data_IF_541063465113
#
_entry.id   IF_541063465113
#
_cell.length_a   1.000
_cell.length_b   1.000
_cell.length_c   1.000
_cell.angle_alpha   90.00
_cell.angle_beta   90.00
_cell.angle_gamma   90.00
#
_symmetry.space_group_name_H-M   'P 1'
#
loop_
_entity.id
_entity.type
_entity.pdbx_description
1 polymer ?
#
# COMPACT_ATOMS: atom_id res chain seq x y z
N UNK A 1 17.13 18.65 7.96
CA UNK A 1 17.60 17.40 8.64
C UNK A 1 18.65 17.28 9.74
N UNK A 2 18.59 16.65 10.77
CA UNK A 2 20.12 16.16 11.76
C UNK A 2 19.64 14.91 11.58
N UNK A 3 21.72 14.15 11.69
CA UNK A 3 21.41 12.88 11.32
C UNK A 3 21.35 12.64 13.44
N UNK A 4 21.36 10.91 13.91
CA UNK A 4 21.02 10.36 15.32
C UNK A 4 22.85 10.46 15.03
N UNK A 5 23.48 10.94 16.09
CA UNK A 5 24.78 10.64 16.15
C UNK A 5 25.30 9.34 17.23
N UNK A 6 24.37 9.50 18.02
CA UNK A 6 24.70 8.87 19.49
C UNK A 6 23.76 7.96 20.13
N UNK A 7 23.90 6.56 20.38
CA UNK A 7 23.16 5.96 21.82
C UNK A 7 23.60 5.77 22.96
N UNK A 8 22.68 6.80 23.35
CA UNK A 8 23.43 7.21 24.43
C UNK A 8 23.01 6.32 26.01
N UNK A 9 21.59 4.98 26.01
CA UNK A 9 21.40 3.96 26.45
C UNK A 9 21.32 3.08 25.53
N UNK A 10 21.34 1.62 26.28
CA UNK A 10 20.92 0.03 25.56
C UNK A 10 21.10 -0.78 26.43
N UNK A 11 19.63 -0.82 26.91
CA UNK A 11 19.13 -2.01 27.75
C UNK A 11 18.01 -3.44 27.14
N UNK A 12 18.36 -4.79 28.52
CA UNK A 12 17.29 -5.61 27.73
C UNK A 12 15.94 -5.02 28.38
N UNK A 13 14.99 -5.18 27.49
CA UNK A 13 13.75 -4.87 27.74
C UNK A 13 12.96 -6.27 27.70
N UNK A 14 11.86 -6.09 28.10
CA UNK A 14 10.64 -7.75 27.80
C UNK A 14 10.63 -8.34 26.04
N UNK A 15 10.84 -7.31 25.24
CA UNK A 15 10.65 -7.60 23.67
C UNK A 15 11.49 -7.63 22.91
N UNK A 16 12.81 -7.03 23.35
CA UNK A 16 13.75 -6.88 22.71
C UNK A 16 14.88 -5.88 23.19
N UNK A 17 15.63 -4.85 22.56
CA UNK A 17 16.40 -4.29 23.19
C UNK A 17 15.98 -3.20 23.22
N UNK A 18 15.72 -2.28 23.98
CA UNK A 18 15.56 -0.98 24.06
C UNK A 18 16.28 0.38 24.42
N UNK A 19 16.59 1.54 23.81
CA UNK A 19 17.57 2.20 23.48
C UNK A 19 17.07 4.21 23.21
N UNK A 20 17.83 4.30 23.87
CA UNK A 20 17.84 5.83 23.51
C UNK A 20 19.18 6.77 22.70
N UNK A 21 18.71 7.21 21.60
CA UNK A 21 19.10 8.08 20.59
C UNK A 21 19.68 9.71 21.02
N UNK A 22 20.56 10.13 21.15
CA UNK A 22 20.87 11.54 20.75
C UNK A 22 20.13 12.24 22.41
N UNK A 23 19.89 11.09 22.95
CA UNK A 23 18.75 11.70 24.96
C UNK A 23 17.74 12.07 24.46
N UNK A 24 17.47 12.12 23.22
CA UNK A 24 15.60 12.31 22.91
C UNK A 24 14.61 11.37 22.33
N UNK A 25 14.99 10.51 20.99
CA UNK A 25 14.45 9.42 20.59
C UNK A 25 14.88 8.25 20.55
N UNK A 26 13.40 7.25 21.29
CA UNK A 26 13.45 5.88 21.72
C UNK A 26 13.68 4.90 20.69
N UNK A 27 14.37 4.23 20.86
CA UNK A 27 14.84 2.98 19.78
C UNK A 27 14.56 1.82 20.81
N UNK A 28 13.60 0.58 19.73
CA UNK A 28 13.30 -0.40 20.44
C UNK A 28 13.60 -1.34 18.90
N UNK A 29 14.37 -2.62 19.75
CA UNK A 29 14.83 -3.79 18.06
C UNK A 29 13.94 -4.93 18.63
N UNK A 30 13.21 -5.84 18.74
CA UNK A 30 12.70 -6.68 18.00
C UNK A 30 12.79 -7.89 17.35
N UNK A 31 12.93 -9.15 17.86
CA UNK A 31 13.06 -10.53 17.02
C UNK A 31 11.42 -10.42 16.76
N UNK A 32 10.84 -10.95 15.60
CA UNK A 32 9.99 -11.64 15.33
C UNK A 32 9.65 -12.51 14.98
N UNK A 33 10.67 -13.53 14.51
CA UNK A 33 11.35 -14.46 14.40
C UNK A 33 12.71 -14.57 14.29
N UNK A 34 13.36 -16.04 14.16
CA UNK A 34 15.11 -16.20 13.76
C UNK A 34 15.28 -15.08 12.67
N UNK A 35 14.80 -15.04 11.66
CA UNK A 35 15.06 -14.76 10.57
C UNK A 35 14.34 -13.26 10.24
N UNK A 36 13.40 -12.69 11.23
CA UNK A 36 13.11 -10.97 11.00
C UNK A 36 13.16 -10.39 12.27
N UNK A 37 14.16 -9.25 12.04
CA UNK A 37 14.22 -8.52 12.79
C UNK A 37 13.78 -6.70 12.69
N UNK A 38 13.06 -6.52 14.09
CA UNK A 38 12.54 -5.36 13.61
C UNK A 38 13.19 -3.75 14.33
N UNK A 39 13.67 -2.57 13.73
CA UNK A 39 14.30 -1.34 14.18
C UNK A 39 13.15 -0.26 14.69
N UNK A 40 12.42 -0.36 15.42
CA UNK A 40 11.37 0.95 15.72
C UNK A 40 12.02 2.21 15.93
N UNK A 41 11.77 2.81 15.68
CA UNK A 41 12.89 4.67 16.31
C UNK A 41 11.67 6.04 16.07
N UNK A 42 11.27 5.72 17.65
CA UNK A 42 9.98 6.89 17.92
C UNK A 42 10.93 8.26 18.11
N UNK A 43 10.60 9.06 17.70
CA UNK A 43 11.03 10.93 17.40
C UNK A 43 11.13 11.40 18.47
N UNK A 44 11.28 11.93 19.30
CA UNK A 44 11.14 12.56 20.77
C UNK A 44 10.45 11.74 21.38
N UNK A 45 10.39 10.03 21.62
CA UNK A 45 9.60 9.63 21.82
C UNK A 45 8.00 9.01 21.98
N UNK A 46 7.50 9.81 21.01
CA UNK A 46 6.37 9.51 20.22
C UNK A 46 6.60 8.92 18.94
N UNK A 47 5.30 8.31 18.34
CA UNK A 47 5.02 7.67 17.26
C UNK A 47 3.94 8.62 16.65
N UNK A 48 3.99 9.14 15.42
CA UNK A 48 3.45 9.84 14.08
C UNK A 48 1.45 8.71 13.93
N UNK A 49 2.29 7.63 13.56
CA UNK A 49 0.97 6.45 13.51
C UNK A 49 1.30 5.33 15.02
N UNK A 50 0.29 5.35 15.57
CA UNK A 50 0.79 4.22 16.42
C UNK A 50 0.04 2.83 16.38
N UNK A 51 -0.50 2.99 15.24
CA UNK A 51 -1.15 1.31 14.66
C UNK A 51 -0.37 1.17 12.97
N UNK A 52 -0.37 0.08 13.13
CA UNK A 52 -0.47 -0.51 11.58
C UNK A 52 -0.93 -1.53 11.30
N UNK A 53 -1.25 -1.62 9.46
CA UNK A 53 -2.29 -2.18 8.83
C UNK A 53 -1.36 -3.57 8.12
N UNK A 54 -0.01 -3.34 8.00
CA UNK A 54 0.70 -4.03 6.75
C UNK A 54 1.06 -5.43 7.79
N UNK A 55 1.45 -5.60 8.94
CA UNK A 55 1.70 -6.62 9.61
C UNK A 55 0.33 -7.70 10.23
N UNK A 56 0.48 -9.01 9.85
CA UNK A 56 -0.48 -9.95 9.62
C UNK A 56 0.44 -11.11 10.96
N UNK A 57 1.78 -11.39 10.99
CA UNK A 57 2.47 -12.46 11.35
C UNK A 57 1.85 -13.66 11.50
N UNK A 58 1.49 -13.93 10.08
CA UNK A 58 0.99 -15.03 10.23
C UNK A 58 -0.57 -15.44 10.72
N UNK A 59 -1.56 -13.90 10.85
CA UNK A 59 -2.84 -13.82 10.93
C UNK A 59 -3.63 -13.82 9.58
N UNK A 60 -5.02 -14.60 9.65
CA UNK A 60 -5.50 -14.70 8.65
C UNK A 60 -6.27 -12.82 8.06
N UNK A 61 -6.60 -12.43 9.23
CA UNK A 61 -6.80 -11.12 8.81
C UNK A 61 -6.24 -9.64 10.07
N UNK A 62 -6.44 -8.43 10.10
CA UNK A 62 -5.88 -7.67 11.11
C UNK A 62 -7.23 -6.63 11.03
N UNK A 63 -7.20 -6.16 12.36
CA UNK A 63 -8.87 -6.00 12.68
C UNK A 63 -8.78 -4.20 11.92
N UNK A 64 -10.12 -3.38 11.60
CA UNK A 64 -10.15 -2.33 10.56
C UNK A 64 -9.63 -1.16 11.14
N UNK A 65 -9.28 -1.25 12.71
CA UNK A 65 -8.72 -0.19 13.63
C UNK A 65 -7.05 -0.45 13.16
N UNK A 66 -6.51 -1.41 12.78
CA UNK A 66 -5.15 -2.05 12.68
C UNK A 66 -4.87 -2.45 14.22
N UNK A 67 -3.38 -2.48 14.35
CA UNK A 67 -2.95 -3.25 15.55
C UNK A 67 -1.76 -2.46 16.09
N UNK A 68 -1.62 -2.84 17.26
CA UNK A 68 -0.66 -1.51 17.78
C UNK A 68 1.08 -1.84 17.46
N UNK A 69 1.54 -1.07 17.05
CA UNK A 69 2.70 -1.34 16.88
C UNK A 69 2.98 -1.62 17.74
N UNK A 70 3.08 -1.15 19.13
CA UNK A 70 3.83 -1.53 20.30
C UNK A 70 3.64 -3.09 20.96
N UNK A 71 2.96 -3.63 20.59
CA UNK A 71 2.45 -5.04 20.96
C UNK A 71 2.23 -6.21 19.78
N UNK A 72 3.45 -5.86 18.90
CA UNK A 72 3.28 -6.83 17.95
C UNK A 72 3.76 -8.31 18.30
N UNK A 73 4.12 -9.59 17.73
CA UNK A 73 4.20 -10.90 18.47
C UNK A 73 5.93 -10.77 18.55
N UNK A 74 6.80 -11.47 19.38
CA UNK A 74 8.45 -11.40 19.63
C UNK A 74 8.76 -12.55 19.81
N UNK A 75 9.96 -13.02 19.59
CA UNK A 75 10.31 -13.90 19.20
C UNK A 75 11.64 -14.49 20.29
N UNK A 76 12.52 -15.43 20.57
CA UNK A 76 13.24 -15.38 21.53
C UNK A 76 14.89 -14.70 20.97
N UNK A 77 15.84 -14.34 22.06
CA UNK A 77 16.89 -13.41 21.25
C UNK A 77 17.94 -13.69 22.23
N UNK A 78 19.25 -13.31 22.07
CA UNK A 78 20.22 -13.45 22.95
C UNK A 78 20.80 -11.53 22.76
N UNK A 79 21.37 -11.20 23.75
CA UNK A 79 21.90 -9.79 23.86
C UNK A 79 23.65 -10.49 24.09
N UNK A 80 24.10 -9.70 23.20
CA UNK A 80 25.97 -9.74 23.05
C UNK A 80 26.33 -8.48 23.01
N UNK A 81 26.54 -7.63 24.18
CA UNK A 81 26.95 -6.32 24.32
C UNK A 81 25.75 -5.41 23.88
N UNK A 82 26.34 -4.71 22.42
CA UNK A 82 25.72 -3.83 21.72
C UNK A 82 24.82 -4.63 20.66
N UNK A 83 25.11 -5.82 20.64
CA UNK A 83 24.35 -6.71 19.70
C UNK A 83 22.75 -7.21 19.69
N UNK A 84 21.55 -7.61 19.13
CA UNK A 84 20.73 -8.93 19.10
C UNK A 84 20.68 -9.40 18.14
N UNK A 85 21.12 -10.85 18.76
CA UNK A 85 21.44 -11.76 18.19
C UNK A 85 19.84 -13.03 18.52
N UNK A 86 19.46 -13.71 17.27
CA UNK A 86 18.33 -14.86 17.41
C UNK A 86 19.02 -16.23 16.75
N UNK A 87 20.04 -16.26 16.78
CA UNK A 87 20.77 -17.96 15.86
C UNK A 87 21.32 -17.16 14.27
N UNK A 88 20.31 -17.01 13.33
CA UNK A 88 20.83 -17.11 12.07
C UNK A 88 21.24 -15.47 11.73
N UNK A 89 20.30 -14.36 12.58
CA UNK A 89 20.71 -13.21 12.29
C UNK A 89 21.31 -12.48 13.60
N UNK A 90 22.28 -11.40 13.37
CA UNK A 90 23.08 -10.53 14.26
C UNK A 90 22.35 -9.08 13.72
N UNK A 91 22.10 -8.15 14.22
CA UNK A 91 22.29 -6.90 14.51
C UNK A 91 23.07 -6.31 15.52
N UNK A 92 24.25 -5.59 14.54
CA UNK A 92 24.94 -4.74 15.70
C UNK A 92 24.77 -3.47 15.80
N UNK A 93 24.83 -2.95 16.65
CA UNK A 93 24.61 -1.42 16.95
C UNK A 93 25.68 -0.92 17.39
N UNK A 94 26.44 -0.36 16.56
CA UNK A 94 27.39 0.74 16.70
C UNK A 94 26.82 1.95 17.57
N UNK A 95 27.91 2.08 18.50
CA UNK A 95 27.27 3.13 19.45
C UNK A 95 27.43 4.85 19.29
N UNK A 96 28.58 5.26 18.53
CA UNK A 96 29.01 6.13 18.73
C UNK A 96 30.59 6.49 17.16
N UNK A 97 30.02 6.63 16.38
CA UNK A 97 28.92 7.01 15.53
C UNK A 97 27.71 5.84 15.56
N UNK A 98 26.51 6.25 15.81
CA UNK A 98 25.36 5.69 15.60
C UNK A 98 25.06 5.13 14.07
N UNK A 99 25.76 3.39 14.26
CA UNK A 99 25.10 2.55 13.19
C UNK A 99 24.48 1.43 13.04
N UNK A 100 23.56 0.74 12.15
CA UNK A 100 23.67 -0.35 12.16
C UNK A 100 24.11 -1.41 11.16
N UNK A 101 24.71 -2.41 11.32
CA UNK A 101 24.70 -3.70 10.89
C UNK A 101 25.07 -4.71 11.05
N UNK A 102 24.60 -5.39 9.85
CA UNK A 102 23.25 -6.50 9.58
C UNK A 102 24.44 -7.79 9.33
N UNK A 103 24.04 -8.47 10.08
CA UNK A 103 24.49 -10.09 10.33
C UNK A 103 23.56 -11.35 9.82
N UNK A 104 24.14 -12.42 8.29
CA UNK A 104 22.77 -13.71 8.34
C UNK A 104 24.40 -14.41 8.42
N UNK A 105 24.32 -15.78 9.59
CA UNK A 105 24.91 -17.04 9.06
C UNK A 105 26.26 -16.31 9.31
N UNK A 106 26.95 -15.57 10.25
CA UNK A 106 27.90 -14.70 10.41
C UNK A 106 28.65 -13.93 9.34
N UNK A 107 27.90 -13.97 8.08
CA UNK A 107 28.36 -12.73 7.10
C UNK A 107 27.55 -11.71 7.38
N UNK A 108 28.37 -10.26 7.14
CA UNK A 108 27.97 -9.09 6.86
C UNK A 108 27.16 -8.57 5.92
N UNK A 109 26.05 -8.53 5.63
CA UNK A 109 25.47 -8.44 4.92
C UNK A 109 24.51 -7.41 4.32
N UNK A 110 24.79 -6.48 4.85
CA UNK A 110 23.97 -5.14 4.85
C UNK A 110 24.99 -4.15 6.27
N UNK A 111 25.23 -3.09 5.84
CA UNK A 111 25.76 -1.82 6.69
C UNK A 111 25.22 -0.32 6.42
N UNK A 112 24.81 0.52 7.31
CA UNK A 112 24.69 1.35 6.87
C UNK A 112 25.68 2.56 6.23
N UNK A 113 25.82 3.64 6.17
CA UNK A 113 26.97 4.37 5.55
C UNK A 113 27.43 5.20 6.54
N UNK A 114 28.37 5.43 6.84
CA UNK A 114 29.62 5.43 7.61
C UNK A 114 29.46 7.04 7.95
N UNK A 115 29.16 7.88 6.97
CA UNK A 115 29.05 9.56 7.33
C UNK A 115 27.74 10.11 7.15
N UNK A 116 26.93 9.19 7.90
CA UNK A 116 25.80 9.04 8.32
C UNK A 116 24.64 8.62 7.76
N UNK A 117 24.04 7.60 8.84
CA UNK A 117 23.14 6.79 8.31
C UNK A 117 21.75 6.70 8.34
N UNK A 118 21.15 7.44 9.68
CA UNK A 118 19.90 7.75 10.09
C UNK A 118 19.53 9.21 10.33
N UNK A 119 18.63 10.28 9.45
CA UNK A 119 17.99 11.75 9.59
C UNK A 119 16.87 11.93 10.16
N UNK A 120 16.69 12.64 10.85
CA UNK A 120 14.99 13.36 10.96
C UNK A 120 15.10 14.92 11.12
N UNK A 121 14.00 15.16 10.22
CA UNK A 121 13.27 16.44 10.38
C UNK A 121 13.70 17.01 11.72
N UNK A 122 13.86 18.59 11.43
CA UNK A 122 14.17 18.95 12.62
C UNK A 122 12.87 19.90 13.06
N UNK A 123 12.07 20.11 11.76
CA UNK A 123 10.61 21.18 12.36
C UNK A 123 9.93 20.03 11.55
N UNK A 124 10.05 18.81 11.30
CA UNK A 124 8.62 18.31 10.33
C UNK A 124 9.70 17.07 10.86
N UNK A 125 8.40 15.61 10.23
CA UNK A 125 8.63 14.74 10.50
C UNK A 125 9.01 13.35 9.35
N UNK A 126 9.74 13.91 8.47
CA UNK A 126 10.34 13.61 7.47
C UNK A 126 11.50 12.67 8.17
N UNK A 127 11.91 11.67 7.24
CA UNK A 127 13.25 10.91 8.15
C UNK A 127 13.82 10.39 6.51
N UNK A 128 15.52 10.33 6.94
CA UNK A 128 16.22 10.01 5.70
C UNK A 128 17.16 8.88 6.04
N UNK A 129 17.34 7.39 5.47
CA UNK A 129 18.07 6.55 6.25
C UNK A 129 19.28 5.70 5.45
N UNK A 130 20.37 6.24 5.42
CA UNK A 130 20.99 5.97 4.18
C UNK A 130 22.13 4.23 4.34
N UNK A 131 22.43 3.59 3.30
CA UNK A 131 23.31 2.78 3.20
C UNK A 131 24.55 2.48 2.93
N UNK A 132 25.32 2.19 2.94
CA UNK A 132 26.35 1.54 2.33
C UNK A 132 26.32 1.00 1.16
N UNK A 133 26.52 0.81 -0.51
CA UNK A 133 25.98 0.32 -1.65
C UNK A 133 27.48 -0.79 -1.54
N UNK A 134 27.16 -1.89 -2.32
CA UNK A 134 28.00 -2.68 -2.69
C UNK A 134 28.10 -2.98 -3.84
N UNK A 135 29.29 -2.97 -4.56
CA UNK A 135 29.19 -3.33 -6.23
C UNK A 135 28.60 -4.33 -7.02
N UNK A 136 28.49 -5.61 -5.93
CA UNK A 136 27.54 -6.69 -6.28
C UNK A 136 25.95 -6.69 -5.95
N UNK A 137 25.33 -5.52 -5.03
CA UNK A 137 24.31 -5.48 -5.32
C UNK A 137 23.36 -5.57 -6.49
N UNK A 138 22.29 -6.10 -6.42
CA UNK A 138 20.82 -6.62 -7.39
C UNK A 138 19.53 -5.70 -6.42
N UNK A 139 19.04 -5.37 -6.90
CA UNK A 139 17.90 -4.88 -6.29
C UNK A 139 16.55 -5.52 -6.87
N UNK A 140 15.39 -5.95 -6.26
CA UNK A 140 13.83 -6.14 -6.74
C UNK A 140 13.06 -5.51 -5.91
N UNK A 141 11.80 -5.86 -6.11
CA UNK A 141 10.82 -5.20 -5.52
C UNK A 141 10.10 -4.12 -5.87
N UNK A 142 9.83 -3.14 -4.38
CA UNK A 142 9.06 -2.09 -4.75
C UNK A 142 7.60 -2.09 -5.23
N UNK A 143 7.10 -3.37 -5.30
CA UNK A 143 5.96 -3.57 -6.06
C UNK A 143 5.56 -3.33 -7.85
N UNK A 144 4.59 -2.92 -8.14
CA UNK A 144 4.51 -2.51 -9.45
C UNK A 144 5.17 -0.89 -10.19
N UNK A 145 6.51 -1.03 -10.73
CA UNK A 145 7.19 -0.61 -10.67
C UNK A 145 7.54 -0.48 -12.12
N UNK A 146 8.07 0.41 -13.09
CA UNK A 146 8.04 0.37 -14.90
C UNK A 146 9.65 0.11 -14.63
N UNK A 147 10.23 -0.25 -16.07
CA UNK A 147 11.47 -0.85 -16.26
C UNK A 147 11.82 -1.72 -15.86
N UNK A 148 13.20 -1.97 -16.16
CA UNK A 148 13.90 -3.17 -15.45
C UNK A 148 13.92 -3.98 -14.82
N UNK A 149 13.85 -5.20 -14.15
CA UNK A 149 13.68 -5.95 -13.09
C UNK A 149 14.59 -5.79 -11.95
N UNK A 150 16.13 -5.47 -12.50
CA UNK A 150 16.42 -5.21 -11.64
C UNK A 150 16.58 -3.54 -11.70
N UNK A 151 16.39 -2.91 -9.83
CA UNK A 151 16.41 -1.47 -9.75
C UNK A 151 17.50 -1.03 -9.57
N UNK A 152 18.52 -1.15 -9.74
CA UNK A 152 20.07 -0.53 -8.89
C UNK A 152 19.85 0.51 -10.25
N UNK A 153 20.92 1.48 -9.54
CA UNK A 153 20.89 3.07 -10.36
C UNK A 153 20.31 3.88 -10.63
N UNK A 154 18.32 3.41 -10.06
CA UNK A 154 17.56 4.18 -10.27
C UNK A 154 17.10 4.73 -8.85
N UNK A 155 15.71 5.67 -8.94
CA UNK A 155 15.17 6.21 -7.88
C UNK A 155 13.39 6.00 -8.36
N UNK A 156 12.74 5.43 -7.41
CA UNK A 156 11.42 5.92 -7.13
C UNK A 156 10.79 6.44 -6.16
N UNK A 157 9.54 6.52 -6.76
CA UNK A 157 9.03 7.21 -5.45
C UNK A 157 7.63 6.34 -5.23
N UNK A 158 7.20 6.20 -3.79
CA UNK A 158 6.31 5.93 -3.15
C UNK A 158 5.09 6.41 -3.09
N UNK A 159 4.40 7.44 -4.36
CA UNK A 159 3.02 8.26 -4.32
C UNK A 159 2.38 7.71 -5.58
N UNK A 160 1.09 7.61 -4.80
CA UNK A 160 0.28 6.73 -5.90
C UNK A 160 -0.80 8.06 -6.39
N UNK A 161 -0.12 7.48 -7.86
CA UNK A 161 -0.89 8.49 -8.95
C UNK A 161 -2.04 7.66 -9.92
N UNK A 162 -2.24 8.54 -10.83
CA UNK A 162 -3.17 7.44 -11.43
C UNK A 162 -2.24 8.12 -13.60
N UNK A 163 -0.98 7.55 -13.94
CA UNK A 163 -0.49 7.82 -14.77
C UNK A 163 -0.72 7.16 -16.36
N UNK A 164 -2.09 7.69 -16.56
CA UNK A 164 -2.74 7.29 -17.60
C UNK A 164 -1.96 7.29 -18.79
N UNK A 165 -1.54 6.12 -19.51
CA UNK A 165 -0.59 6.00 -20.71
C UNK A 165 0.88 6.16 -20.45
N UNK A 166 1.23 6.00 -19.29
CA UNK A 166 2.91 5.78 -19.05
C UNK A 166 3.52 4.93 -19.54
N UNK A 167 4.78 5.39 -20.12
CA UNK A 167 5.77 5.00 -20.68
C UNK A 167 6.32 3.70 -19.38
N UNK A 168 5.97 1.94 -19.92
CA UNK A 168 6.73 1.08 -19.40
C UNK A 168 8.29 0.88 -18.74
N UNK A 169 8.99 1.74 -19.54
CA UNK A 169 10.19 1.34 -18.86
C UNK A 169 10.62 2.55 -18.32
N UNK A 170 10.15 3.75 -18.40
CA UNK A 170 10.87 5.25 -17.48
C UNK A 170 10.08 5.73 -16.15
N UNK A 171 8.13 5.63 -17.12
CA UNK A 171 7.87 6.21 -15.79
C UNK A 171 7.62 5.81 -14.48
N UNK A 172 7.70 6.89 -13.75
CA UNK A 172 7.63 6.90 -11.55
C UNK A 172 7.05 8.12 -11.86
N UNK A 173 6.38 8.38 -10.31
CA UNK A 173 5.59 7.00 -9.89
C UNK A 173 4.61 6.34 -10.41
N UNK A 174 3.64 5.38 -9.71
CA UNK A 174 2.65 4.17 -10.57
C UNK A 174 1.60 4.18 -9.49
N UNK A 175 0.51 3.35 -9.66
CA UNK A 175 -0.85 3.40 -8.93
C UNK A 175 -0.27 2.61 -7.50
N UNK A 176 0.68 1.85 -7.14
CA UNK A 176 0.43 1.33 -5.93
C UNK A 176 1.66 1.74 -5.31
N UNK A 177 1.47 1.96 -3.62
CA UNK A 177 2.62 1.62 -2.43
C UNK A 177 3.07 0.81 -1.79
N UNK A 178 4.31 0.39 -2.68
CA UNK A 178 5.15 -0.88 -1.83
C UNK A 178 6.37 -0.70 -1.03
N UNK A 179 6.72 -0.33 -0.06
CA UNK A 179 8.12 0.19 0.61
C UNK A 179 8.73 -1.14 0.84
N UNK A 180 8.87 -2.21 0.13
CA UNK A 180 9.42 -3.28 0.32
C UNK A 180 10.06 -3.54 -0.92
N UNK A 181 12.08 -3.86 -0.75
CA UNK A 181 12.93 -4.30 -1.56
C UNK A 181 13.57 -5.41 -1.18
N UNK A 182 13.65 -6.27 -2.43
CA UNK A 182 15.11 -7.71 -1.79
C UNK A 182 16.29 -6.74 -2.44
N UNK A 183 17.45 -6.66 -1.68
CA UNK A 183 18.89 -7.30 -2.06
C UNK A 183 19.48 -8.57 -2.26
N UNK A 184 20.24 -8.78 -3.14
CA UNK A 184 20.99 -9.65 -3.26
C UNK A 184 22.45 -9.07 -3.65
N UNK A 185 22.92 -9.63 -2.75
CA UNK A 185 25.02 -9.52 -3.39
C UNK A 185 25.48 -10.51 -2.61
N UNK A 186 26.80 -10.04 -2.98
CA UNK A 186 27.99 -11.12 -2.79
C UNK A 186 28.15 -12.45 -1.50
N UNK A 187 27.48 -11.23 -0.21
CA UNK A 187 27.69 -11.92 1.28
C UNK A 187 25.57 -12.53 1.20
N UNK A 188 25.00 -12.71 0.67
CA UNK A 188 23.43 -12.89 1.50
C UNK A 188 22.86 -11.91 0.42
N UNK A 189 21.47 -12.18 0.60
CA UNK A 189 19.88 -12.49 0.09
C UNK A 189 19.28 -11.40 1.43
N UNK A 190 18.30 -10.60 1.65
CA UNK A 190 17.65 -10.30 2.42
C UNK A 190 16.89 -8.97 1.33
N UNK A 191 15.44 -8.90 2.39
CA UNK A 191 15.03 -8.01 1.97
C UNK A 191 14.33 -6.56 3.59
N UNK A 192 14.33 -5.45 2.97
CA UNK A 192 14.06 -4.12 3.91
C UNK A 192 12.56 -4.02 3.24
N UNK A 193 11.42 -3.94 4.79
CA UNK A 193 10.48 -3.49 4.53
C UNK A 193 10.02 -2.21 5.38
N UNK A 194 9.52 -1.28 5.00
CA UNK A 194 9.16 0.44 5.85
C UNK A 194 8.43 0.14 6.02
N UNK A 195 7.62 -0.02 7.06
CA UNK A 195 5.88 -0.13 7.62
C UNK A 195 5.59 1.77 7.30
N UNK A 196 5.54 1.85 7.15
CA UNK A 196 5.45 3.69 6.67
C UNK A 196 4.35 3.87 5.53
N UNK A 197 3.28 4.20 5.51
CA UNK A 197 2.61 4.74 4.59
C UNK A 197 3.00 6.02 3.87
N UNK A 198 3.35 7.03 4.51
CA UNK A 198 3.88 8.06 3.83
C UNK A 198 4.50 8.12 2.75
N UNK A 199 4.20 9.05 2.19
CA UNK A 199 5.27 9.09 0.33
C UNK A 199 6.77 9.22 0.80
N UNK A 200 7.28 8.26 0.34
CA UNK A 200 8.53 7.49 0.22
C UNK A 200 9.37 7.59 -1.10
N UNK A 201 10.46 7.76 -0.84
CA UNK A 201 11.63 7.76 -1.97
C UNK A 201 12.41 7.10 -1.77
N UNK A 202 12.90 5.86 -2.77
CA UNK A 202 14.25 4.96 -3.04
C UNK A 202 14.97 5.50 -3.99
N UNK A 203 16.57 5.93 -3.32
CA UNK A 203 17.59 6.11 -4.34
C UNK A 203 18.60 4.56 -4.16
N UNK A 204 18.42 3.75 -5.42
CA UNK A 204 18.99 2.45 -5.24
C UNK A 204 20.60 2.37 -5.85
N UNK A 205 21.09 3.41 -5.89
CA UNK A 205 22.87 3.88 -6.28
C UNK A 205 22.59 5.01 -7.64
N UNK A 206 21.70 5.75 -7.53
CA UNK A 206 21.33 6.64 -9.12
C UNK A 206 22.37 7.86 -7.97
N UNK A 207 22.08 8.41 -6.99
CA UNK A 207 23.02 9.54 -6.73
C UNK A 207 24.87 9.11 -6.18
N UNK A 208 25.33 10.02 -6.85
CA UNK A 208 26.53 10.07 -6.86
C UNK A 208 27.25 11.49 -6.07
N UNK A 209 27.53 10.92 -4.78
CA UNK A 209 28.37 11.95 -3.70
C UNK A 209 30.10 11.50 -3.42
N UNK A 210 30.86 12.16 -3.63
CA UNK A 210 32.52 12.41 -3.73
C UNK A 210 32.57 12.02 -2.26
N UNK A 211 31.45 12.82 -0.94
CA UNK A 211 31.65 12.61 0.41
C UNK A 211 31.33 11.45 0.87
N UNK A 212 30.63 10.97 0.43
CA UNK A 212 29.81 9.62 1.04
C UNK A 212 29.81 8.47 0.09
N UNK A 213 30.56 8.12 -0.69
CA UNK A 213 31.04 7.27 -1.44
C UNK A 213 29.96 6.40 -1.74
N UNK A 214 29.74 5.26 -2.84
CA UNK A 214 28.53 4.97 -2.92
C UNK A 214 27.39 4.05 -1.95
N UNK A 215 25.80 4.90 -2.14
CA UNK A 215 24.71 4.49 -1.23
C UNK A 215 23.51 4.10 -1.64
N UNK A 216 22.78 3.91 -1.24
CA UNK A 216 21.43 3.54 -1.63
C UNK A 216 21.17 4.91 -0.75
N UNK A 217 19.35 5.28 -0.81
CA UNK A 217 18.87 5.67 0.31
C UNK A 217 17.30 5.74 0.64
N UNK A 218 16.45 5.34 1.46
CA UNK A 218 14.95 5.50 2.14
C UNK A 218 15.08 7.30 2.46
N UNK A 219 13.84 7.60 2.06
CA UNK A 219 13.46 9.06 2.40
C UNK A 219 11.99 8.94 2.65
N UNK A 220 11.66 9.55 3.46
CA UNK A 220 9.72 9.48 3.95
C UNK A 220 9.65 11.18 4.09
N UNK A 221 8.38 11.51 3.83
CA UNK A 221 7.73 12.82 3.88
C UNK A 221 7.26 13.42 5.19
N UNK A 222 6.81 11.82 5.64
CA UNK A 222 6.30 12.11 7.43
C UNK A 222 6.65 10.43 7.80
N UNK A 223 5.94 10.08 9.02
CA UNK A 223 5.52 8.83 9.62
C UNK A 223 7.02 8.55 10.98
N UNK A 224 6.92 7.44 10.87
CA UNK A 224 7.41 6.47 11.58
C UNK A 224 8.68 6.13 11.22
N UNK A 225 10.05 5.85 11.52
CA UNK A 225 10.98 4.95 10.98
C UNK A 225 11.11 3.83 11.83
N UNK A 226 10.29 2.58 11.10
CA UNK A 226 9.96 1.21 11.19
C UNK A 226 10.45 0.25 10.23
N UNK A 227 11.20 -0.07 10.90
CA UNK A 227 11.76 -1.03 9.23
C UNK A 227 12.05 -2.37 10.25
N UNK A 228 11.80 -2.98 9.04
CA UNK A 228 11.87 -4.50 9.22
C UNK A 228 13.16 -5.27 8.32
N UNK A 229 13.73 -5.83 9.23
CA UNK A 229 15.26 -7.00 8.25
C UNK A 229 14.93 -8.35 7.69
N UNK A 230 14.16 -8.76 7.02
CA UNK A 230 14.62 -10.05 6.41
C UNK A 230 15.50 -10.79 5.75
N UNK A 231 16.10 -11.75 6.23
CA UNK A 231 17.18 -12.74 5.63
C UNK A 231 16.97 -14.00 5.61
N UNK A 232 17.23 -14.76 4.78
CA UNK A 232 17.29 -16.27 4.17
C UNK A 232 18.40 -16.38 3.14
N UNK A 233 18.46 -17.91 3.13
CA UNK A 233 19.38 -18.26 2.13
C UNK A 233 19.28 -17.64 0.37
N UNK A 234 17.80 -17.42 0.35
CA UNK A 234 17.82 -17.31 -1.15
C UNK A 234 16.56 -15.91 -1.28
N UNK A 235 16.64 -15.62 -2.18
CA UNK A 235 15.30 -14.46 -2.42
C UNK A 235 14.30 -14.68 -2.24
N UNK A 236 13.35 -16.36 -2.80
CA UNK A 236 12.20 -16.90 -2.77
C UNK A 236 12.09 -17.24 -1.14
N UNK A 237 13.11 -17.22 -0.31
CA UNK A 237 12.25 -17.44 1.33
C UNK A 237 12.22 -16.41 2.07
N UNK A 238 12.93 -14.95 1.38
CA UNK A 238 12.70 -13.78 1.87
C UNK A 238 11.60 -13.42 1.40
N UNK A 239 11.20 -13.82 0.21
CA UNK A 239 9.71 -13.40 -0.18
C UNK A 239 8.64 -13.75 0.45
N UNK A 240 9.25 -15.45 0.94
CA UNK A 240 7.67 -15.96 1.54
C UNK A 240 7.92 -15.58 3.04
N UNK A 241 8.68 -15.33 3.67
CA UNK A 241 8.67 -14.83 4.99
C UNK A 241 8.01 -13.30 5.10
N UNK A 242 8.11 -12.66 4.01
CA UNK A 242 7.28 -11.30 3.51
C UNK A 242 6.20 -11.41 3.43
N UNK A 243 5.33 -12.40 2.73
CA UNK A 243 4.35 -12.74 3.03
C UNK A 243 3.39 -13.15 4.42
N UNK A 244 4.62 -13.91 5.07
CA UNK A 244 3.89 -14.74 6.06
C UNK A 244 3.78 -13.32 7.51
N UNK A 245 4.85 -12.24 7.12
CA UNK A 245 5.25 -11.27 7.61
C UNK A 245 3.55 -10.18 7.62
N UNK A 246 3.18 -9.96 6.03
CA UNK A 246 2.20 -8.93 5.72
C UNK A 246 0.87 -9.41 5.43
N UNK A 247 0.99 -10.98 5.73
CA UNK A 247 -0.38 -11.77 5.06
C UNK A 247 -0.30 -12.20 3.76
N UNK A 248 -1.02 -13.59 3.77
CA UNK A 248 -1.11 -14.64 2.37
C UNK A 248 -2.08 -14.37 1.36
N UNK A 249 -2.07 -14.37 0.26
CA UNK A 249 -2.82 -13.87 -0.79
C UNK A 249 -3.63 -15.22 -0.89
N UNK A 250 -4.95 -14.52 -0.53
CA UNK A 250 -6.01 -15.32 -0.80
C UNK A 250 -6.29 -16.20 -1.92
N UNK A 251 -6.65 -17.41 -1.90
CA UNK A 251 -6.69 -18.02 -3.78
C UNK A 251 -7.67 -17.93 -3.96
N UNK A 252 -7.94 -17.10 -4.94
CA UNK A 252 -8.71 -16.54 -6.11
C UNK A 252 -9.97 -17.47 -6.31
N UNK A 253 -11.03 -17.28 -6.78
CA UNK A 253 -12.57 -18.29 -7.38
C UNK A 253 -11.85 -18.72 -8.34
N UNK A 254 -12.06 -19.76 -8.40
CA UNK A 254 -11.36 -20.61 -10.31
C UNK A 254 -11.59 -19.66 -11.00
N UNK A 255 -13.04 -19.48 -11.42
CA UNK A 255 -13.08 -18.62 -12.80
C UNK A 255 -12.54 -17.26 -13.18
N UNK A 256 -11.66 -16.94 -11.78
CA UNK A 256 -11.01 -15.58 -12.29
C UNK A 256 -9.45 -16.04 -13.11
N UNK A 257 -9.22 -17.33 -12.67
CA UNK A 257 -7.84 -18.07 -13.90
C UNK A 257 -8.61 -17.86 -15.44
N UNK A 258 -9.43 -17.98 -16.16
CA UNK A 258 -10.15 -18.11 -17.18
C UNK A 258 -9.95 -16.61 -17.97
N UNK A 259 -10.41 -16.54 -19.22
CA UNK A 259 -10.12 -15.49 -19.91
C UNK A 259 -11.30 -14.44 -19.99
N UNK A 260 -10.75 -12.93 -19.43
CA UNK A 260 -11.71 -12.09 -18.84
C UNK A 260 -11.94 -11.23 -19.92
N UNK A 261 -12.99 -10.07 -20.41
CA UNK A 261 -12.80 -8.73 -21.37
C UNK A 261 -13.15 -7.99 -20.70
N UNK A 262 -13.06 -6.65 -20.50
CA UNK A 262 -14.22 -5.67 -20.67
C UNK A 262 -13.49 -4.73 -21.93
N UNK A 263 -14.26 -3.72 -22.05
CA UNK A 263 -14.19 -2.49 -22.81
C UNK A 263 -15.09 -1.17 -22.20
N UNK A 264 -14.60 0.02 -21.98
CA UNK A 264 -15.30 0.76 -22.31
C UNK A 264 -15.72 1.19 -23.29
N UNK A 265 -16.00 1.11 -24.21
CA UNK A 265 -16.70 1.46 -25.81
C UNK A 265 -18.11 0.44 -25.44
N UNK A 266 -18.11 -0.80 -24.92
CA UNK A 266 -19.15 -1.78 -24.69
C UNK A 266 -20.35 -0.30 -23.89
N UNK A 267 -19.71 -0.26 -22.41
CA UNK A 267 -20.32 0.61 -21.90
C UNK A 267 -20.67 1.87 -22.00
N UNK A 268 -19.92 2.50 -22.71
CA UNK A 268 -20.27 4.29 -23.28
C UNK A 268 -21.08 4.45 -24.10
N UNK A 269 -21.20 3.43 -25.17
CA UNK A 269 -22.29 3.20 -26.19
C UNK A 269 -23.55 3.63 -25.69
N UNK A 270 -24.63 4.38 -26.46
CA UNK A 270 -25.91 5.15 -25.89
C UNK A 270 -26.96 3.87 -25.66
N UNK A 271 -26.95 2.87 -26.89
CA UNK A 271 -27.25 1.05 -26.72
C UNK A 271 -26.35 -0.09 -25.69
N UNK A 272 -25.54 0.61 -24.74
CA UNK A 272 -24.94 -0.69 -24.40
C UNK A 272 -25.46 -1.81 -24.30
N UNK A 273 -26.28 -2.24 -23.18
CA UNK A 273 -26.58 -3.24 -23.35
C UNK A 273 -26.81 -4.25 -24.79
N UNK A 274 -27.74 -3.57 -25.75
CA UNK A 274 -27.41 -4.41 -27.18
C UNK A 274 -26.42 -4.98 -27.46
N UNK A 275 -25.42 -3.91 -27.50
CA UNK A 275 -23.74 -4.01 -27.72
C UNK A 275 -23.07 -5.47 -26.91
N UNK A 276 -23.68 -5.38 -25.75
CA UNK A 276 -23.24 -6.15 -24.93
C UNK A 276 -23.64 -7.81 -25.20
N UNK A 277 -25.24 -7.42 -25.51
CA UNK A 277 -25.64 -8.68 -25.67
C UNK A 277 -24.95 -9.28 -27.41
N UNK A 278 -25.03 -8.60 -27.96
CA UNK A 278 -24.19 -8.92 -29.80
C UNK A 278 -22.84 -9.54 -29.19
N UNK A 279 -22.12 -9.08 -28.64
CA UNK A 279 -20.87 -9.39 -27.50
C UNK A 279 -21.05 -10.78 -27.18
N UNK A 280 -22.01 -11.45 -26.34
CA UNK A 280 -22.24 -12.35 -26.52
C UNK A 280 -22.49 -13.73 -27.11
N UNK A 281 -23.55 -13.36 -27.66
CA UNK A 281 -23.99 -13.94 -29.00
C UNK A 281 -23.02 -14.32 -29.80
N UNK A 282 -22.21 -13.62 -30.26
CA UNK A 282 -21.24 -13.40 -31.06
C UNK A 282 -19.32 -14.01 -30.74
N UNK A 283 -19.52 -14.15 -29.16
CA UNK A 283 -18.66 -15.20 -28.24
C UNK A 283 -18.89 -15.93 -28.15
N UNK A 284 -20.25 -16.59 -28.46
CA UNK A 284 -20.69 -18.23 -28.70
C UNK A 284 -20.71 -19.14 -30.07
N UNK A 285 -20.92 -17.60 -30.87
CA UNK A 285 -20.95 -18.11 -32.08
C UNK A 285 -19.48 -18.45 -32.57
N UNK A 286 -18.12 -17.82 -32.04
CA UNK A 286 -17.04 -17.75 -32.08
C UNK A 286 -16.62 -18.79 -31.54
N UNK A 287 -17.17 -19.55 -30.77
CA UNK A 287 -16.63 -20.56 -29.48
C UNK A 287 -15.29 -20.09 -28.42
N UNK A 288 -15.84 -18.67 -28.24
CA UNK A 288 -14.69 -18.05 -27.40
C UNK A 288 -15.03 -18.19 -26.32
N UNK A 289 -14.20 -18.80 -25.40
CA UNK A 289 -14.63 -19.37 -23.56
C UNK A 289 -14.46 -18.42 -23.04
N UNK A 290 -15.41 -17.85 -22.00
CA UNK A 290 -15.42 -16.76 -21.26
C UNK A 290 -15.53 -16.92 -19.91
N UNK A 291 -14.77 -16.41 -18.96
CA UNK A 291 -15.06 -16.91 -17.91
C UNK A 291 -15.24 -15.44 -16.95
N UNK A 292 -15.02 -14.21 -17.40
CA UNK A 292 -15.70 -13.05 -17.02
C UNK A 292 -15.79 -12.12 -17.92
N UNK A 293 -16.84 -11.22 -17.64
CA UNK A 293 -16.80 -9.90 -18.42
C UNK A 293 -16.87 -9.03 -17.45
N UNK A 294 -16.01 -7.67 -17.50
CA UNK A 294 -16.27 -6.38 -16.40
C UNK A 294 -16.93 -5.57 -16.99
N UNK A 295 -17.60 -5.28 -16.43
CA UNK A 295 -18.53 -3.47 -17.33
C UNK A 295 -17.53 -2.19 -16.42
N UNK A 296 -16.90 -1.34 -17.37
CA UNK A 296 -16.38 -0.65 -17.18
C UNK A 296 -17.36 0.47 -17.13
N UNK A 297 -16.85 1.74 -16.59
CA UNK A 297 -18.16 3.04 -15.73
C UNK A 297 -18.83 3.71 -16.50
N UNK A 298 -18.78 2.77 -17.98
CA UNK A 298 -20.11 3.99 -18.69
C UNK A 298 -21.42 3.04 -17.84
N UNK A 299 -21.79 2.48 -17.91
CA UNK A 299 -23.21 1.97 -16.81
C UNK A 299 -23.08 3.33 -15.64
N UNK A 300 -22.64 4.00 -14.81
CA UNK A 300 -22.90 5.30 -14.13
C UNK A 300 -23.07 6.31 -15.40
N UNK A 301 -23.21 6.37 -16.22
CA UNK A 301 -22.65 8.04 -16.91
C UNK A 301 -24.14 8.72 -16.72
N UNK A 302 -24.15 9.98 -16.87
CA UNK A 302 -25.12 10.95 -16.96
C UNK A 302 -24.42 12.02 -17.66
N UNK A 303 -25.19 12.98 -18.60
CA UNK A 303 -24.55 14.13 -19.07
C UNK A 303 -23.30 13.81 -19.31
N UNK A 304 -22.85 13.13 -19.50
CA UNK A 304 -21.21 12.78 -19.84
C UNK A 304 -20.24 12.95 -18.81
N UNK A 305 -20.58 12.84 -17.58
CA UNK A 305 -20.29 12.45 -16.05
C UNK A 305 -20.56 11.17 -15.61
N UNK A 306 -19.29 10.78 -14.75
CA UNK A 306 -19.62 9.59 -14.20
C UNK A 306 -20.13 9.46 -12.66
N UNK A 307 -21.16 8.58 -12.22
CA UNK A 307 -21.66 8.90 -10.56
C UNK A 307 -21.88 7.57 -10.36
N UNK A 308 -20.85 7.00 -9.39
CA UNK A 308 -20.90 6.04 -9.02
C UNK A 308 -21.85 5.74 -7.77
N UNK A 309 -22.29 4.16 -8.20
CA UNK A 309 -23.41 3.86 -7.93
C UNK A 309 -24.83 4.69 -8.34
N UNK A 310 -25.29 4.66 -10.02
CA UNK A 310 -25.93 5.22 -10.22
C UNK A 310 -26.09 4.92 -11.54
N UNK A 311 -26.97 3.82 -11.83
CA UNK A 311 -27.33 3.51 -13.07
C UNK A 311 -28.26 4.42 -14.07
N UNK A 312 -27.34 4.10 -15.46
CA UNK A 312 -28.10 4.57 -16.38
C UNK A 312 -29.04 3.96 -17.42
N UNK A 313 -30.38 3.75 -16.53
CA UNK A 313 -31.18 3.41 -17.55
C UNK A 313 -31.59 3.58 -19.20
N UNK A 314 -31.01 4.47 -19.41
CA UNK A 314 -31.07 4.48 -21.18
C UNK A 314 -30.32 3.39 -21.57
N UNK A 315 -29.09 3.77 -21.26
CA UNK A 315 -28.64 2.78 -22.22
C UNK A 315 -28.22 1.01 -21.29
N UNK A 316 -28.62 0.96 -20.44
CA UNK A 316 -28.75 -0.98 -19.63
C UNK A 316 -30.80 -0.58 -19.43
N UNK A 317 -31.60 -0.52 -20.14
CA UNK A 317 -33.01 -0.54 -19.55
C UNK A 317 -33.29 -2.01 -18.80
N UNK A 318 -32.84 -3.22 -19.11
CA UNK A 318 -32.78 -4.50 -17.86
C UNK A 318 -31.33 -4.99 -18.15
N UNK A 319 -30.41 -4.47 -17.18
CA UNK A 319 -29.49 -4.90 -16.26
C UNK A 319 -29.67 -6.14 -15.95
N UNK A 320 -30.58 -6.45 -15.35
CA UNK A 320 -30.88 -7.79 -14.74
C UNK A 320 -30.93 -8.92 -15.50
N UNK A 321 -31.68 -8.73 -16.22
CA UNK A 321 -31.76 -9.89 -17.77
C UNK A 321 -30.39 -10.17 -18.49
N UNK A 322 -29.71 -9.14 -18.81
CA UNK A 322 -28.51 -8.86 -19.27
C UNK A 322 -27.49 -9.91 -18.28
N UNK A 323 -27.40 -9.41 -17.14
CA UNK A 323 -26.67 -10.19 -16.14
C UNK A 323 -26.64 -11.60 -16.24
N UNK A 324 -28.02 -11.81 -16.28
CA UNK A 324 -28.87 -13.32 -16.10
C UNK A 324 -28.02 -14.16 -17.45
N UNK A 325 -28.34 -14.00 -18.46
CA UNK A 325 -27.77 -14.18 -19.65
C UNK A 325 -25.88 -14.69 -19.74
N UNK A 326 -25.51 -13.91 -19.23
CA UNK A 326 -24.03 -14.48 -18.49
C UNK A 326 -24.12 -15.33 -18.04
N UNK A 327 -24.51 -15.02 -16.54
CA UNK A 327 -24.68 -17.06 -15.87
C UNK A 327 -24.91 -17.64 -16.71
N UNK A 328 -26.27 -17.67 -17.44
CA UNK A 328 -26.59 -19.30 -18.05
C UNK A 328 -25.38 -19.62 -18.90
N UNK A 329 -24.23 -18.63 -19.37
CA UNK A 329 -23.02 -19.37 -19.95
C UNK A 329 -22.42 -19.64 -19.20
N UNK A 330 -22.22 -19.54 -17.82
CA UNK A 330 -21.28 -19.91 -17.10
C UNK A 330 -20.60 -18.43 -16.78
N UNK A 331 -20.94 -17.31 -17.35
CA UNK A 331 -19.82 -15.99 -17.31
C UNK A 331 -20.05 -15.46 -16.07
N UNK A 332 -19.01 -14.95 -15.57
CA UNK A 332 -19.26 -14.46 -13.95
C UNK A 332 -18.84 -12.48 -14.62
N UNK A 333 -19.51 -11.78 -13.74
CA UNK A 333 -19.32 -10.25 -13.93
C UNK A 333 -18.78 -9.59 -12.77
N UNK A 334 -18.55 -8.81 -13.29
CA UNK A 334 -17.43 -7.52 -12.49
C UNK A 334 -18.02 -5.95 -12.66
N UNK A 335 -18.34 -5.42 -11.72
CA UNK A 335 -18.51 -3.98 -11.96
C UNK A 335 -17.32 -2.61 -11.68
N UNK A 336 -17.41 -1.66 -12.20
CA UNK A 336 -16.18 -1.04 -12.07
C UNK A 336 -17.03 -0.14 -11.03
N UNK A 337 -16.37 0.32 -10.00
CA UNK A 337 -16.29 1.30 -8.63
C UNK A 337 -15.64 2.39 -7.85
N UNK A 338 -15.74 3.50 -7.67
CA UNK A 338 -14.63 4.67 -7.84
C UNK A 338 -15.04 5.09 -6.46
N UNK A 339 -14.45 5.27 -5.14
CA UNK A 339 -14.36 5.75 -3.89
C UNK A 339 -15.03 7.62 -3.97
N UNK A 340 -15.46 7.85 -5.32
CA UNK A 340 -15.30 9.47 -5.14
C UNK A 340 -16.73 9.89 -5.77
N UNK A 341 -17.11 10.62 -4.65
CA UNK A 341 -18.35 11.01 -5.64
C UNK A 341 -18.01 12.77 -6.04
N UNK A 342 -18.45 13.04 -6.97
CA UNK A 342 -18.38 14.24 -7.85
C UNK A 342 -19.46 15.37 -7.04
N UNK A 343 -19.30 16.59 -6.97
CA UNK A 343 -20.24 17.61 -6.35
C UNK A 343 -21.36 17.56 -6.71
N UNK A 344 -21.75 17.37 -7.99
CA UNK A 344 -23.09 17.44 -8.54
C UNK A 344 -23.70 16.10 -8.95
N UNK A 345 -23.04 15.00 -7.54
CA UNK A 345 -23.35 13.79 -7.53
C UNK A 345 -24.92 13.42 -6.80
N UNK A 346 -26.02 13.03 -7.23
CA UNK A 346 -27.51 12.97 -6.42
C UNK A 346 -27.31 12.93 -5.03
N UNK A 347 -26.58 12.20 -3.97
CA UNK A 347 -26.59 11.87 -3.02
C UNK A 347 -25.27 12.65 -1.98
N UNK A 348 -24.34 13.56 -2.94
CA UNK A 348 -23.31 14.30 -2.51
C UNK A 348 -23.48 14.67 -1.02
N UNK A 349 -24.42 15.51 -0.71
CA UNK A 349 -25.21 16.00 0.55
C UNK A 349 -25.12 15.09 1.64
N UNK A 350 -25.97 14.30 1.51
CA UNK A 350 -26.22 12.94 1.99
C UNK A 350 -25.02 12.64 2.58
N UNK A 351 -24.08 12.37 2.12
CA UNK A 351 -22.55 11.85 2.28
C UNK A 351 -21.50 12.56 3.17
N UNK A 352 -21.94 13.82 2.95
CA UNK A 352 -20.69 14.88 3.08
C UNK A 352 -19.76 14.55 4.59
N UNK A 353 -20.46 13.91 5.47
CA UNK A 353 -19.74 13.75 6.63
C UNK A 353 -19.11 12.66 6.36
N UNK A 354 -18.93 11.70 5.23
CA UNK A 354 -18.37 10.12 5.07
C UNK A 354 -17.26 10.65 3.94
N UNK A 355 -17.07 12.02 3.61
CA UNK A 355 -15.75 11.96 2.89
C UNK A 355 -14.59 12.34 3.97
N UNK A 356 -13.39 11.98 3.55
CA UNK A 356 -12.16 12.78 3.95
C UNK A 356 -12.27 14.30 4.11
N UNK A 357 -12.22 15.18 4.74
CA UNK A 357 -12.48 16.01 5.37
C UNK A 357 -10.95 17.14 4.99
N UNK A 358 -11.25 18.72 4.77
CA UNK A 358 -10.16 19.49 3.81
C UNK A 358 -9.60 19.92 5.65
N UNK A 359 -8.06 20.00 5.83
CA UNK A 359 -7.25 20.54 6.74
C UNK A 359 -7.51 21.61 7.62
N UNK A 360 -7.88 22.79 6.92
CA UNK A 360 -8.20 24.19 7.02
C UNK A 360 -9.74 24.79 7.38
N UNK A 361 -10.82 24.11 6.16
CA UNK A 361 -12.14 24.41 6.86
C UNK A 361 -12.92 23.19 7.11
N UNK A 362 -14.14 23.58 7.42
CA UNK A 362 -15.14 22.77 7.94
C UNK A 362 -16.03 21.99 6.77
N UNK A 363 -15.68 20.98 6.26
CA UNK A 363 -16.11 20.47 5.40
C UNK A 363 -15.16 19.58 4.22
N UNK A 364 -15.32 18.47 3.18
CA UNK A 364 -14.84 17.82 2.65
C UNK A 364 -13.81 18.49 1.56
N UNK A 365 -13.03 17.52 1.69
CA UNK A 365 -11.14 18.02 1.09
C UNK A 365 -11.90 17.75 -0.51
N UNK A 366 -12.04 18.55 -1.44
CA UNK A 366 -12.27 18.60 -2.57
C UNK A 366 -11.12 18.88 -4.06
N UNK A 367 -10.98 17.24 -4.58
CA UNK A 367 -9.98 17.29 -5.34
C UNK A 367 -10.46 17.42 -7.37
N UNK A 368 -9.40 17.43 -7.85
CA UNK A 368 -10.07 17.47 -9.26
C UNK A 368 -10.24 16.08 -9.75
N UNK A 369 -11.33 15.77 -10.49
CA UNK A 369 -11.44 14.29 -11.46
C UNK A 369 -11.67 14.58 -12.88
N UNK A 370 -11.59 13.27 -13.51
CA UNK A 370 -12.25 13.43 -15.35
C UNK A 370 -13.27 14.48 -15.72
N UNK A 371 -14.19 14.81 -14.80
CA UNK A 371 -15.42 15.48 -15.46
C UNK A 371 -15.91 16.25 -14.71
N UNK A 372 -15.18 16.29 -13.20
CA UNK A 372 -15.45 17.56 -12.51
C UNK A 372 -14.83 17.53 -11.04
N UNK A 373 -14.99 18.66 -10.23
CA UNK A 373 -14.20 18.95 -8.91
C UNK A 373 -15.72 17.74 -8.07
N UNK A 374 -14.83 16.68 -6.99
CA UNK A 374 -15.04 15.71 -6.36
C UNK A 374 -15.04 15.80 -4.92
N UNK A 375 -15.11 14.57 -3.87
CA UNK A 375 -14.80 14.42 -3.33
C UNK A 375 -14.98 12.39 -2.84
N UNK A 376 -13.58 12.64 -1.96
CA UNK A 376 -13.51 11.07 -1.75
C UNK A 376 -13.70 10.53 -0.37
N UNK A 377 -14.44 9.46 -0.07
CA UNK A 377 -15.09 8.79 0.87
C UNK A 377 -13.87 8.18 1.73
N UNK A 378 -13.76 8.27 3.00
CA UNK A 378 -12.85 8.16 3.88
C UNK A 378 -13.48 6.72 4.43
N UNK A 379 -12.74 5.57 3.99
CA UNK A 379 -13.02 4.18 5.15
C UNK A 379 -12.34 4.59 5.78
N UNK A 380 -11.66 5.35 7.05
CA UNK A 380 -11.51 5.04 8.44
C UNK A 380 -12.15 5.80 9.11
N UNK A 381 -13.58 5.68 8.53
CA UNK A 381 -14.79 6.26 9.37
C UNK A 381 -15.73 5.03 8.72
N UNK A 382 -16.64 4.16 9.72
CA UNK A 382 -17.17 3.03 9.86
C UNK A 382 -18.86 3.15 9.23
N UNK A 383 -18.92 4.22 9.40
CA UNK A 383 -20.34 5.08 8.91
C UNK A 383 -20.21 4.71 6.94
N UNK A 384 -19.04 5.21 6.86
CA UNK A 384 -19.02 5.56 4.72
C UNK A 384 -18.33 3.93 4.66
N UNK A 385 -17.59 3.06 5.57
CA UNK A 385 -17.81 1.31 5.12
C UNK A 385 -19.18 0.81 5.21
N UNK A 386 -20.45 1.26 6.06
CA UNK A 386 -21.40 1.04 5.89
C UNK A 386 -22.29 1.16 4.93
N UNK A 387 -21.64 2.76 4.71
CA UNK A 387 -22.68 3.15 3.33
C UNK A 387 -21.90 2.36 2.04
N UNK A 388 -20.95 2.55 1.88
CA UNK A 388 -20.22 1.62 0.72
C UNK A 388 -21.22 0.32 0.50
N UNK A 389 -20.74 -0.67 1.72
CA UNK A 389 -21.41 -1.91 1.32
C UNK A 389 -22.89 -1.81 0.83
N UNK A 390 -23.70 -1.21 1.42
CA UNK A 390 -25.15 -0.69 1.60
C UNK A 390 -24.99 -0.27 0.11
N UNK A 391 -24.40 0.49 -0.76
CA UNK A 391 -24.55 0.57 -2.08
C UNK A 391 -24.31 -0.61 -2.95
N UNK A 392 -22.86 -1.22 -2.29
CA UNK A 392 -22.65 -1.98 -3.27
C UNK A 392 -23.59 -3.35 -3.39
N UNK A 393 -24.11 -3.80 -2.46
CA UNK A 393 -25.25 -4.65 -2.52
C UNK A 393 -26.42 -3.99 -3.18
N UNK A 394 -27.08 -3.43 -3.23
CA UNK A 394 -28.03 -2.67 -3.89
C UNK A 394 -27.86 -2.25 -5.47
N UNK A 395 -26.55 -2.02 -5.62
CA UNK A 395 -26.42 -1.37 -6.83
C UNK A 395 -25.58 -2.00 -7.61
N UNK A 396 -24.92 -3.16 -6.98
CA UNK A 396 -24.08 -4.30 -7.70
C UNK A 396 -24.73 -5.52 -7.57
N UNK A 397 -24.30 -6.05 -6.40
CA UNK A 397 -24.62 -7.61 -6.29
C UNK A 397 -26.27 -7.76 -6.56
N UNK A 398 -26.99 -6.70 -6.30
CA UNK A 398 -28.89 -7.07 -6.27
C UNK A 398 -28.97 -7.42 -8.10
N UNK A 399 -28.09 -6.50 -8.96
CA UNK A 399 -28.28 -6.20 -9.87
C UNK A 399 -27.18 -7.91 -10.98
N UNK A 400 -26.84 -8.44 -9.94
CA UNK A 400 -26.16 -9.55 -10.83
C UNK A 400 -24.91 -9.84 -11.16
N UNK A 401 -24.21 -8.77 -10.21
CA UNK A 401 -22.82 -9.00 -10.21
C UNK A 401 -22.10 -9.72 -9.78
N UNK A 402 -21.17 -10.73 -9.93
CA UNK A 402 -20.13 -11.62 -8.51
C UNK A 402 -19.08 -10.64 -8.48
N UNK A 403 -18.47 -9.33 -8.57
CA UNK A 403 -17.33 -9.01 -8.12
C UNK A 403 -17.55 -7.30 -8.25
N UNK A 404 -16.75 -6.64 -7.32
CA UNK A 404 -16.52 -5.26 -7.91
C UNK A 404 -15.18 -4.98 -8.17
N UNK A 405 -14.87 -4.06 -8.83
CA UNK A 405 -13.51 -3.45 -9.49
C UNK A 405 -13.43 -2.23 -8.81
N UNK A 406 -12.88 -2.25 -7.88
CA UNK A 406 -12.12 -0.86 -7.38
C UNK A 406 -10.93 0.14 -7.89
N UNK A 407 -11.87 0.92 -8.67
CA UNK A 407 -10.80 1.54 -9.72
C UNK A 407 -10.58 3.16 -9.13
N UNK A 408 -9.74 4.02 -9.62
CA UNK A 408 -9.42 5.16 -9.52
C UNK A 408 -9.70 5.61 -7.94
N UNK A 409 -8.58 4.39 -7.17
CA UNK A 409 -8.69 4.47 -5.65
C UNK A 409 -7.47 4.99 -5.27
N UNK A 410 -6.37 5.95 -5.90
CA UNK A 410 -4.95 6.31 -5.46
C UNK A 410 -5.12 7.41 -4.13
N UNK A 411 -6.55 7.91 -4.06
CA UNK A 411 -6.24 9.00 -3.41
C UNK A 411 -5.38 10.17 -3.47
N UNK A 412 -5.21 10.81 -4.91
CA UNK A 412 -4.67 11.95 -4.67
C UNK A 412 -5.13 12.98 -4.87
N UNK A 413 -5.09 13.36 -3.09
CA UNK A 413 -5.49 14.04 -2.37
C UNK A 413 -4.31 14.76 -2.19
N UNK A 414 -4.37 16.44 -2.40
CA UNK A 414 -2.77 17.06 -2.11
C UNK A 414 -2.05 17.32 -0.92
N UNK A 415 -3.26 17.83 -0.09
CA UNK A 415 -3.33 18.22 1.06
C UNK A 415 -3.00 17.06 1.96
N UNK A 416 -1.35 16.82 2.35
CA UNK A 416 -1.31 15.79 3.31
C UNK A 416 -2.05 15.92 4.75
N UNK A 417 -2.47 17.14 5.04
CA UNK A 417 -2.98 17.31 6.21
C UNK A 417 -4.62 17.44 5.82
N UNK A 418 -5.16 17.11 5.26
CA UNK A 418 -6.44 16.44 4.91
C UNK A 418 -7.17 15.56 6.08
N UNK A 419 -8.03 15.65 7.02
CA UNK A 419 -8.48 14.98 7.83
C UNK A 419 -9.29 14.05 7.85
N UNK A 420 -8.80 12.76 8.07
CA UNK A 420 -9.59 11.61 8.13
C UNK A 420 -10.22 11.02 9.41
N UNK A 421 -11.68 10.73 9.68
CA UNK A 421 -11.85 10.43 10.94
C UNK A 421 -10.90 9.31 11.80
N UNK A 422 -10.14 8.30 11.40
CA UNK A 422 -9.53 7.73 11.53
C UNK A 422 -9.85 6.81 12.93
N UNK A 423 -10.59 6.06 12.80
CA UNK A 423 -11.65 4.91 13.90
C UNK A 423 -11.96 5.46 15.24
N UNK A 424 -12.53 7.21 14.84
CA UNK A 424 -12.49 7.94 16.09
C UNK A 424 -11.07 8.77 16.64
N UNK A 425 -9.91 7.98 15.90
CA UNK A 425 -9.10 9.15 16.40
C UNK A 425 -8.13 9.70 14.77
N UNK A 426 -8.69 11.05 14.80
CA UNK A 426 -8.26 11.62 14.14
C UNK A 426 -6.65 11.31 13.18
N UNK A 427 -6.53 11.57 11.84
CA UNK A 427 -5.24 11.46 11.24
C UNK A 427 -5.16 12.44 10.37
N UNK A 428 -4.00 13.24 9.47
CA UNK A 428 -3.85 13.64 8.47
C UNK A 428 -3.57 12.52 7.19
N UNK A 429 -4.19 12.81 6.48
CA UNK A 429 -4.10 11.77 4.98
C UNK A 429 -2.85 11.07 4.70
N UNK A 430 -1.81 11.96 4.26
CA UNK A 430 -0.63 11.56 4.10
C UNK A 430 0.01 10.84 5.29
N UNK A 431 -0.45 10.36 6.70
CA UNK A 431 -0.01 9.06 6.93
C UNK A 431 -0.47 7.85 6.35
N UNK A 432 -2.06 7.74 5.70
CA UNK A 432 -2.18 6.51 5.74
C UNK A 432 -3.02 6.58 4.34
N UNK A 433 -2.26 7.33 3.33
CA UNK A 433 -3.29 7.63 1.74
C UNK A 433 -3.46 6.18 1.31
N UNK A 434 -2.16 5.05 1.17
CA UNK A 434 -2.22 3.78 0.75
C UNK A 434 -3.40 3.41 1.29
N UNK A 435 -3.89 2.99 2.57
CA UNK A 435 -4.63 2.69 3.11
C UNK A 435 -6.39 2.61 2.43
N UNK A 436 -6.14 3.60 2.01
CA UNK A 436 -7.26 4.22 1.68
C UNK A 436 -8.11 3.35 0.38
N UNK A 437 -6.99 2.90 -0.32
CA UNK A 437 -7.59 1.72 -1.57
C UNK A 437 -7.47 0.74 -1.31
N UNK A 438 -6.71 0.14 0.15
CA UNK A 438 -6.75 -1.45 1.00
C UNK A 438 -8.49 -1.37 1.57
N UNK A 439 -8.94 -0.41 2.26
CA UNK A 439 -9.59 -0.68 2.39
C UNK A 439 -11.14 -0.47 2.24
N UNK A 440 -11.15 0.27 1.11
CA UNK A 440 -11.91 0.68 0.07
C UNK A 440 -12.29 -1.12 -0.27
N UNK A 441 -11.09 -1.65 -0.62
CA UNK A 441 -11.05 -3.37 -0.97
C UNK A 441 -12.06 -4.23 -0.26
N UNK A 442 -11.11 -3.89 1.28
CA UNK A 442 -12.22 -5.03 2.03
C UNK A 442 -13.26 -4.58 2.51
N UNK A 443 -13.62 -3.84 2.32
CA UNK A 443 -15.08 -3.23 2.39
C UNK A 443 -15.86 -4.09 1.21
N UNK A 444 -15.60 -4.09 -0.14
CA UNK A 444 -16.17 -4.28 -1.17
C UNK A 444 -15.91 -6.17 -0.90
N UNK A 445 -15.29 -6.58 -0.51
CA UNK A 445 -14.39 -8.06 -0.10
C UNK A 445 -15.85 -8.53 0.74
N UNK A 446 -15.90 -7.92 2.03
CA UNK A 446 -16.90 -8.51 3.00
C UNK A 446 -18.36 -8.25 2.52
N UNK A 447 -18.37 -7.30 1.42
CA UNK A 447 -19.96 -7.59 1.14
C UNK A 447 -20.20 -8.58 -0.02
N UNK A 448 -19.23 -8.87 -0.24
CA UNK A 448 -19.13 -9.95 -1.50
C UNK A 448 -19.22 -10.96 -1.10
N UNK A 449 -18.80 -11.70 0.41
CA UNK A 449 -19.21 -12.60 0.97
C UNK A 449 -20.11 -12.49 1.70
N UNK A 450 -20.86 -11.90 1.94
CA UNK A 450 -21.85 -11.95 3.04
C UNK A 450 -23.03 -12.58 2.07
#
# INVERSE_FOLDING_TARGET
MKFVERLTRLETGPRGLIGQLDGSHQLAVEALTPTIVRVLIRKNGQLRLDRTWSIACGRESVPWEGLSRLELPTAAFDREDHDLVTGPVRLRIHPDPYQLEWFYLGKSVLKERSTGSLAFGRRDHRLWHFHQLRPESRFYGLGERSGELDRRGRRFEMRNVDPMGYDARTTDPLYKHFPFYLEQNDTGCFGLFYDNFANCFFDLGQEIDNYHGPFTSYRAADGDFDLYFLASDNLLEVTRSFCWLTGRTYLPPKWSLGYSTTSMHYTDHPQAQRRIEQFLDEAEAHQLELATFKYGSGYTTRDDKRYVFTWNDQKFPDPKALNARFHERGVRLAANVKPVLLADHPAYDQVRPLFVQDSEVDGPEVSQFWDNRGSHLDFSNPDTVAWWQRQAQAQVLEYGFDALWNDNNEYVIWDDEARCHGFGKPFPIGLVRPLMSQWMTRASHEVTQA
#
